data_IF_340994754469
#
_entry.id   IF_340994754469
#
_cell.length_a   1.000
_cell.length_b   1.000
_cell.length_c   1.000
_cell.angle_alpha   90.00
_cell.angle_beta   90.00
_cell.angle_gamma   90.00
#
_symmetry.space_group_name_H-M   'P 1'
#
loop_
_entity.id
_entity.type
_entity.pdbx_description
1 polymer ?
#
# COMPACT_ATOMS: atom_id res chain seq x y z
N UNK A 1 15.65 -11.24 -11.82
CA UNK A 1 14.94 -10.43 -12.54
C UNK A 1 13.62 -11.58 -12.64
N UNK A 2 12.50 -11.15 -12.46
CA UNK A 2 10.75 -11.58 -12.39
C UNK A 2 9.91 -11.77 -13.78
N UNK A 3 9.18 -12.56 -14.25
CA UNK A 3 8.72 -12.74 -14.70
C UNK A 3 7.23 -12.39 -14.45
N UNK A 4 5.96 -12.00 -15.38
CA UNK A 4 4.80 -11.97 -14.60
C UNK A 4 3.87 -13.09 -14.00
N UNK A 5 4.27 -14.06 -14.02
CA UNK A 5 3.86 -15.05 -12.87
C UNK A 5 3.91 -15.47 -11.99
N UNK A 6 5.58 -14.95 -12.05
CA UNK A 6 6.88 -14.91 -10.83
C UNK A 6 6.39 -13.37 -9.53
N UNK A 7 5.50 -12.11 -10.78
CA UNK A 7 4.90 -11.01 -9.97
C UNK A 7 3.64 -11.16 -9.40
N UNK A 8 2.79 -12.04 -9.82
CA UNK A 8 1.43 -12.35 -9.22
C UNK A 8 1.30 -13.04 -7.66
N UNK A 9 2.57 -14.11 -7.53
CA UNK A 9 3.27 -14.77 -6.70
C UNK A 9 3.53 -13.43 -5.21
N UNK A 10 4.60 -12.63 -6.06
CA UNK A 10 5.40 -11.80 -4.99
C UNK A 10 4.20 -10.47 -4.48
N UNK A 11 3.53 -9.97 -5.48
CA UNK A 11 2.64 -8.73 -5.09
C UNK A 11 1.35 -9.63 -4.37
N UNK A 12 1.06 -10.63 -4.10
CA UNK A 12 -0.04 -11.21 -3.22
C UNK A 12 -1.42 -11.08 -4.33
N UNK A 13 -1.31 -10.66 -5.80
CA UNK A 13 -2.29 -10.69 -7.06
C UNK A 13 -3.13 -11.82 -7.45
N UNK A 14 -4.40 -12.16 -7.58
CA UNK A 14 -4.72 -13.08 -7.99
C UNK A 14 -4.82 -13.38 -9.98
N UNK A 15 -4.44 -12.88 -10.60
CA UNK A 15 -4.55 -13.16 -12.02
C UNK A 15 -3.42 -11.78 -12.72
N UNK A 16 -2.59 -12.84 -13.72
CA UNK A 16 -1.74 -11.96 -14.51
C UNK A 16 -1.83 -11.02 -14.73
N UNK A 17 -3.57 -10.63 -15.13
CA UNK A 17 -4.17 -9.18 -15.99
C UNK A 17 -3.93 -7.97 -14.92
N UNK A 18 -3.85 -8.40 -13.27
CA UNK A 18 -3.78 -7.48 -12.32
C UNK A 18 -2.23 -6.94 -12.25
N UNK A 19 -1.38 -7.79 -12.58
CA UNK A 19 0.10 -6.97 -13.21
C UNK A 19 0.26 -6.53 -13.64
N UNK A 20 -0.48 -7.17 -15.06
CA UNK A 20 -0.23 -5.91 -16.58
C UNK A 20 -1.14 -4.86 -16.44
N UNK A 21 -1.67 -4.74 -15.61
CA UNK A 21 -3.09 -3.40 -15.43
C UNK A 21 -2.01 -2.29 -14.51
N UNK A 22 -1.41 -2.67 -13.26
CA UNK A 22 -0.17 -1.85 -12.72
C UNK A 22 0.88 -1.81 -13.47
N UNK A 23 1.23 -2.27 -13.84
CA UNK A 23 2.26 -2.18 -14.68
C UNK A 23 2.22 -0.81 -15.89
N UNK A 24 1.17 -0.95 -16.81
CA UNK A 24 0.44 0.02 -17.45
C UNK A 24 0.11 1.14 -16.53
N UNK A 25 -0.06 0.94 -15.89
CA UNK A 25 -0.52 2.07 -15.06
C UNK A 25 0.41 3.26 -14.34
N UNK A 26 1.69 2.61 -14.22
CA UNK A 26 2.89 3.62 -13.85
C UNK A 26 4.00 2.93 -15.08
N UNK A 27 3.45 2.57 -15.92
CA UNK A 27 4.82 2.35 -17.39
C UNK A 27 6.05 3.21 -17.58
N UNK A 28 5.50 5.11 -17.37
CA UNK A 28 6.39 6.11 -17.56
C UNK A 28 7.38 5.79 -16.90
N UNK A 29 6.80 4.85 -15.35
CA UNK A 29 8.11 4.86 -14.15
C UNK A 29 8.87 3.70 -14.69
N UNK A 30 8.20 2.71 -15.11
CA UNK A 30 8.57 1.26 -14.90
C UNK A 30 9.32 1.18 -16.28
N UNK A 31 8.98 1.33 -17.28
CA UNK A 31 9.80 1.46 -18.98
C UNK A 31 11.18 1.28 -18.90
N UNK A 32 11.73 1.72 -18.16
CA UNK A 32 13.43 1.59 -17.71
C UNK A 32 13.90 0.48 -17.28
N UNK A 33 12.78 -0.08 -16.55
CA UNK A 33 12.93 -1.52 -15.36
C UNK A 33 12.21 -2.54 -16.63
N UNK A 34 11.88 -2.67 -17.33
CA UNK A 34 11.38 -3.45 -18.21
C UNK A 34 12.22 -3.64 -19.14
N UNK A 35 12.07 -5.51 -19.75
CA UNK A 35 13.07 -6.04 -20.71
C UNK A 35 12.39 -6.91 -21.58
N UNK A 36 12.67 -7.36 -22.19
CA UNK A 36 12.14 -8.22 -23.52
C UNK A 36 12.82 -9.73 -23.30
N UNK A 37 12.29 -10.42 -22.03
CA UNK A 37 13.25 -11.60 -22.32
C UNK A 37 12.52 -12.98 -23.33
N UNK A 38 13.58 -14.19 -23.43
CA UNK A 38 13.07 -15.12 -24.23
C UNK A 38 11.17 -15.35 -25.17
N UNK A 39 11.41 -15.38 -26.32
CA UNK A 39 9.43 -15.44 -26.46
C UNK A 39 8.77 -13.91 -25.88
N UNK A 40 9.57 -12.86 -26.44
CA UNK A 40 9.10 -11.82 -25.95
C UNK A 40 7.69 -11.85 -24.72
N UNK A 41 8.72 -12.36 -23.71
CA UNK A 41 7.83 -12.17 -22.41
C UNK A 41 8.17 -11.04 -21.60
N UNK A 42 7.42 -9.97 -21.03
CA UNK A 42 7.85 -9.19 -20.34
C UNK A 42 8.83 -9.77 -18.63
N UNK A 43 9.91 -9.05 -18.81
CA UNK A 43 10.70 -9.30 -17.83
C UNK A 43 10.82 -7.93 -16.71
N UNK A 44 10.98 -7.58 -15.78
CA UNK A 44 11.01 -6.51 -14.44
C UNK A 44 12.40 -7.07 -14.31
N UNK A 45 13.18 -6.15 -13.56
CA UNK A 45 14.24 -5.69 -12.79
C UNK A 45 14.14 -6.44 -11.30
N UNK A 46 14.59 -6.11 -10.03
CA UNK A 46 14.36 -5.70 -9.15
C UNK A 46 13.85 -4.21 -8.26
N UNK A 47 14.48 -3.29 -9.68
CA UNK A 47 13.71 -2.06 -9.31
C UNK A 47 12.40 -1.70 -9.34
N UNK A 48 12.19 -2.27 -11.01
CA UNK A 48 10.33 -2.31 -11.48
C UNK A 48 10.02 -3.05 -10.34
N UNK A 49 10.57 -4.14 -9.42
CA UNK A 49 9.62 -4.92 -8.58
C UNK A 49 9.16 -3.66 -7.30
N UNK A 50 10.41 -3.16 -7.37
CA UNK A 50 10.43 -2.18 -5.73
C UNK A 50 8.98 -1.31 -6.26
N UNK A 51 9.50 -0.79 -7.41
CA UNK A 51 8.11 0.42 -7.83
C UNK A 51 6.31 -0.37 -7.75
N UNK A 52 6.28 -1.62 -8.37
CA UNK A 52 5.31 -2.21 -8.11
C UNK A 52 5.00 -3.04 -6.94
N UNK A 53 5.88 -3.00 -5.42
CA UNK A 53 5.10 -3.27 -4.17
C UNK A 53 5.14 -1.75 -3.59
N UNK A 54 5.86 -0.43 -4.13
CA UNK A 54 5.24 0.48 -3.49
C UNK A 54 3.61 0.61 -4.37
N UNK A 55 3.37 0.56 -5.64
CA UNK A 55 2.02 0.32 -5.94
C UNK A 55 1.09 -0.30 -4.96
N UNK A 56 1.87 -1.48 -4.81
CA UNK A 56 0.77 -2.65 -4.25
C UNK A 56 -0.03 -1.93 -3.02
N UNK A 57 1.49 -1.96 -2.09
CA UNK A 57 1.57 -0.85 -0.49
C UNK A 57 0.42 0.51 -0.79
N UNK A 58 0.20 0.71 -1.81
CA UNK A 58 -0.89 2.79 -1.88
C UNK A 58 -2.24 1.80 -2.10
N UNK A 59 -1.85 0.94 -3.02
CA UNK A 59 -3.49 0.12 -3.21
C UNK A 59 -3.93 -1.00 -1.57
N UNK A 60 -3.12 -1.30 -1.01
CA UNK A 60 -3.40 -2.08 0.59
C UNK A 60 -4.19 -0.69 1.65
N UNK A 61 -3.38 0.31 0.95
CA UNK A 61 -3.59 1.19 2.28
C UNK A 61 -5.50 1.79 1.84
N UNK A 62 -6.10 1.58 0.62
CA UNK A 62 -7.36 1.51 -0.03
C UNK A 62 -7.23 3.01 -1.11
N UNK A 63 -6.06 2.98 -1.93
CA UNK A 63 -6.04 4.09 -2.71
C UNK A 63 -6.68 2.88 -4.14
N UNK A 64 -7.17 3.69 -4.89
CA UNK A 64 -7.09 3.27 -6.42
C UNK A 64 -5.93 2.98 -6.85
N UNK A 65 -5.73 2.21 -7.94
CA UNK A 65 -4.48 1.91 -8.56
C UNK A 65 -4.18 3.32 -9.46
N UNK A 66 -5.03 4.12 -9.91
CA UNK A 66 -5.22 5.17 -10.71
C UNK A 66 -4.36 6.69 -9.44
N UNK A 67 -4.95 6.49 -8.34
CA UNK A 67 -4.34 7.16 -7.26
C UNK A 67 -2.90 6.70 -7.23
N UNK A 68 -2.86 5.70 -6.49
CA UNK A 68 -1.49 5.19 -6.26
C UNK A 68 -0.30 5.45 -7.46
N UNK A 69 -0.78 5.15 -8.57
CA UNK A 69 0.04 6.04 -9.82
C UNK A 69 0.46 6.86 -9.74
N UNK A 70 -0.17 7.96 -9.16
CA UNK A 70 0.05 9.29 -8.92
C UNK A 70 0.49 9.94 -8.27
N UNK A 71 -0.02 8.96 -6.96
CA UNK A 71 0.94 9.40 -5.25
C UNK A 71 2.97 8.77 -5.81
N UNK A 72 2.74 7.83 -6.62
CA UNK A 72 4.28 7.29 -7.38
C UNK A 72 5.18 8.30 -7.79
N UNK A 73 4.60 8.84 -9.01
CA UNK A 73 5.00 9.94 -9.91
C UNK A 73 5.24 11.09 -8.89
N UNK A 74 4.70 11.57 -7.75
CA UNK A 74 4.76 12.18 -7.05
C UNK A 74 6.15 12.41 -6.24
N UNK A 75 6.28 11.53 -6.10
CA UNK A 75 7.44 11.53 -5.05
C UNK A 75 8.90 10.63 -6.06
N UNK A 76 8.61 10.53 -7.30
CA UNK A 76 9.72 9.99 -8.40
C UNK A 76 10.34 11.55 -8.63
N UNK A 77 9.33 12.35 -9.11
CA UNK A 77 10.07 13.48 -9.68
C UNK A 77 11.14 14.14 -8.14
N UNK A 78 12.19 14.33 -8.77
CA UNK A 78 13.12 15.33 -7.82
C UNK A 78 12.87 16.75 -8.18
N UNK A 79 11.41 16.83 -7.69
CA UNK A 79 11.51 18.55 -7.57
C UNK A 79 12.68 19.32 -6.34
N UNK A 80 13.22 19.90 -7.01
CA UNK A 80 13.92 21.11 -5.83
C UNK A 80 13.33 22.01 -5.50
N UNK A 81 11.69 21.94 -5.31
CA UNK A 81 10.38 22.17 -4.80
C UNK A 81 9.56 21.68 -3.98
N UNK A 82 9.89 21.59 -2.89
CA UNK A 82 8.67 21.13 -1.81
C UNK A 82 7.56 21.36 -2.56
N UNK A 83 6.83 20.54 -2.79
CA UNK A 83 4.83 20.61 -3.02
C UNK A 83 4.83 21.27 -1.57
N UNK A 84 4.45 22.58 -1.39
CA UNK A 84 3.57 23.18 -0.97
C UNK A 84 2.49 22.43 -0.92
N UNK A 85 1.99 21.41 0.16
CA UNK A 85 0.87 21.25 0.33
C UNK A 85 -0.22 22.30 0.62
N UNK A 86 -1.03 22.84 -0.48
CA UNK A 86 -2.48 23.56 -0.11
C UNK A 86 -3.35 22.95 1.33
N UNK A 87 -2.45 23.57 2.27
CA UNK A 87 -3.09 23.02 3.46
C UNK A 87 -2.26 23.29 4.50
N UNK A 88 -0.96 23.68 4.23
CA UNK A 88 -0.40 23.87 5.62
C UNK A 88 0.06 25.51 6.12
N UNK A 89 -0.60 26.07 6.89
CA UNK A 89 -0.99 26.96 7.91
C UNK A 89 -1.75 26.55 8.36
N UNK A 90 -2.17 25.35 9.05
CA UNK A 90 -2.89 24.32 9.80
C UNK A 90 -1.58 24.17 10.95
N UNK A 91 -2.02 24.98 11.95
CA UNK A 91 -1.27 25.78 12.91
C UNK A 91 -0.74 24.29 13.28
N UNK A 92 1.12 24.30 13.40
CA UNK A 92 1.78 23.16 14.24
C UNK A 92 1.26 22.66 15.52
N UNK A 93 0.21 23.72 16.59
CA UNK A 93 -0.56 23.38 17.64
C UNK A 93 -1.38 22.68 16.80
N UNK A 94 -2.26 22.84 16.08
CA UNK A 94 -3.55 22.05 15.65
C UNK A 94 -2.76 20.35 15.60
N UNK A 95 -1.73 20.23 15.21
CA UNK A 95 -1.59 19.06 14.65
C UNK A 95 -0.82 18.09 15.74
N UNK A 96 0.02 19.05 16.88
CA UNK A 96 0.26 18.46 17.77
C UNK A 96 -1.11 17.82 18.89
N UNK A 97 -2.02 18.77 18.82
CA UNK A 97 -3.64 18.71 19.70
C UNK A 97 -4.38 17.51 18.81
N UNK A 98 -4.05 17.40 17.74
CA UNK A 98 -4.78 15.99 17.19
C UNK A 98 -3.97 14.84 17.54
N UNK A 99 -2.76 14.76 17.58
CA UNK A 99 -1.97 14.09 17.91
C UNK A 99 -1.63 13.25 19.46
N UNK A 100 -2.06 14.61 20.49
CA UNK A 100 -2.31 14.37 22.05
C UNK A 100 -3.51 13.47 21.82
N UNK A 101 -5.07 13.96 21.40
CA UNK A 101 -5.89 13.59 21.32
C UNK A 101 -6.45 12.19 21.16
N UNK A 102 -5.77 11.81 19.69
CA UNK A 102 -5.16 10.48 18.91
C UNK A 102 -4.58 9.49 19.97
N UNK A 103 -3.50 10.10 21.03
CA UNK A 103 -2.85 9.53 21.59
C UNK A 103 -3.29 8.94 23.02
N UNK A 104 -4.54 10.31 23.77
CA UNK A 104 -5.40 9.86 24.91
C UNK A 104 -6.50 8.54 24.46
N UNK A 105 -7.00 8.97 23.34
CA UNK A 105 -7.92 7.88 22.88
C UNK A 105 -7.23 6.34 22.20
N UNK A 106 -6.15 6.43 22.12
CA UNK A 106 -5.42 4.60 22.29
C UNK A 106 -4.92 4.53 23.78
N UNK A 107 -5.23 5.35 24.76
CA UNK A 107 -4.42 5.34 25.91
C UNK A 107 -6.02 4.41 26.85
N UNK A 108 -6.86 5.47 26.63
CA UNK A 108 -8.22 4.89 26.36
C UNK A 108 -8.87 3.48 26.25
N UNK A 109 -8.55 3.34 24.67
CA UNK A 109 -9.23 2.37 24.56
C UNK A 109 -8.05 0.95 24.99
N UNK A 110 -6.69 1.53 25.10
CA UNK A 110 -5.85 0.33 25.79
C UNK A 110 -7.11 -0.04 27.37
N UNK A 111 -7.07 0.86 27.52
CA UNK A 111 -7.60 1.07 28.84
C UNK A 111 -8.73 0.50 29.41
N UNK A 112 -9.84 0.26 28.35
CA UNK A 112 -10.99 -0.42 28.35
C UNK A 112 -10.36 -1.68 28.14
N UNK A 113 -9.79 -2.21 27.15
CA UNK A 113 -9.69 -3.47 26.83
C UNK A 113 -9.20 -3.99 27.68
N UNK A 114 -8.38 -3.60 28.37
CA UNK A 114 -7.93 -4.36 29.65
C UNK A 114 -8.69 -4.12 31.07
N UNK A 115 -9.72 -3.35 31.19
CA UNK A 115 -10.68 -3.58 32.32
C UNK A 115 -11.76 -4.15 31.94
N UNK A 116 -12.07 -4.41 30.64
CA UNK A 116 -13.41 -5.76 30.24
C UNK A 116 -12.87 -6.16 29.53
N UNK A 117 -11.63 -6.76 29.61
CA UNK A 117 -11.19 -8.44 29.24
C UNK A 117 -12.27 -9.32 29.36
N UNK A 118 -13.20 -9.90 28.42
CA UNK A 118 -14.59 -10.67 29.04
C UNK A 118 -13.28 -12.03 28.46
N UNK A 119 -13.67 -12.87 29.31
CA UNK A 119 -13.61 -14.42 28.86
C UNK A 119 -14.01 -14.47 27.13
N UNK A 120 -12.56 -14.36 26.58
CA UNK A 120 -12.81 -14.79 25.03
C UNK A 120 -14.42 -15.52 24.59
N UNK A 121 -15.06 -14.99 24.18
CA UNK A 121 -15.82 -15.79 23.58
C UNK A 121 -15.37 -16.60 22.54
N UNK A 122 -15.94 -17.73 22.78
CA UNK A 122 -15.70 -18.92 21.87
C UNK A 122 -16.14 -17.85 20.10
N UNK A 123 -14.83 -18.18 19.89
CA UNK A 123 -15.36 -17.56 18.14
C UNK A 123 -16.45 -18.34 17.12
N UNK A 124 -17.51 -17.56 16.63
CA UNK A 124 -18.43 -18.29 15.69
C UNK A 124 -18.13 -19.15 14.81
N UNK A 125 -16.78 -19.14 14.79
CA UNK A 125 -16.60 -20.44 13.72
C UNK A 125 -15.67 -21.88 14.54
N UNK A 126 -16.47 -21.83 15.86
CA UNK A 126 -15.88 -23.16 16.66
C UNK A 126 -17.16 -23.90 16.82
N UNK A 127 -18.50 -23.34 16.12
CA UNK A 127 -19.85 -24.18 16.04
C UNK A 127 -19.87 -25.12 15.02
N UNK A 128 -19.29 -25.03 13.43
CA UNK A 128 -19.18 -24.83 12.38
C UNK A 128 -18.47 -26.36 12.64
N UNK A 129 -17.26 -26.72 12.95
CA UNK A 129 -17.12 -28.40 13.24
C UNK A 129 -17.53 -29.38 13.82
N UNK A 130 -18.76 -28.71 14.51
CA UNK A 130 -19.20 -30.46 15.13
C UNK A 130 -21.02 -30.37 14.47
N UNK A 131 -20.71 -30.28 13.06
CA UNK A 131 -21.82 -31.24 12.21
C UNK A 131 -21.24 -32.05 11.22
#
# INVERSE_FOLDING_TARGET
MYGIGELVKVLGLKTETQVRNRIEAIRDLIEPYLQRGPNNRILVDERGLELLRALQALCESGKTVKEAAKYLRASAEPTEKKPKKPGESRSETETQELLRHLEEEVRFLRRLLLENHPRQPTPWWHEWRAL
#
